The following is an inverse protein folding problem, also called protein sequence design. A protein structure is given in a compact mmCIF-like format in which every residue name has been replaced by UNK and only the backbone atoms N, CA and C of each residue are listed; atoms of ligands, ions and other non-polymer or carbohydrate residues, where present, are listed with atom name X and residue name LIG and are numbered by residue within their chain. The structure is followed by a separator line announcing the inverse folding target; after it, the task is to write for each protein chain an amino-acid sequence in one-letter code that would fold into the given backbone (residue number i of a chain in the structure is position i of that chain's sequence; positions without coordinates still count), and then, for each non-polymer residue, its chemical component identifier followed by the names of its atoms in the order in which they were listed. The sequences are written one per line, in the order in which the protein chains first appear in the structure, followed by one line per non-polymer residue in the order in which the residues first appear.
data_IF_638831706034
#
_entry.id   IF_638831706034
#
_cell.length_a   1.000
_cell.length_b   1.000
_cell.length_c   1.000
_cell.angle_alpha   90.00
_cell.angle_beta   90.00
_cell.angle_gamma   90.00
#
_symmetry.space_group_name_H-M   'P 1'
#
loop_
_entity.id
_entity.type
_entity.pdbx_description
1 polymer ?
#
# COMPACT_ATOMS: atom_id res chain seq x y z
N UNK A 1 16.74 -0.50 30.70
CA UNK A 1 15.99 0.97 30.25
C UNK A 1 15.24 0.48 29.34
N UNK A 2 13.68 0.84 29.32
CA UNK A 2 12.98 1.13 28.07
C UNK A 2 12.92 2.36 27.49
N UNK A 3 13.65 2.98 26.25
CA UNK A 3 13.31 3.86 25.56
C UNK A 3 11.61 4.50 25.49
N UNK A 4 11.34 5.77 26.28
CA UNK A 4 9.63 5.49 25.78
C UNK A 4 9.49 5.92 24.37
N UNK A 5 8.64 4.87 23.54
CA UNK A 5 8.42 5.30 22.29
C UNK A 5 7.50 6.72 22.01
N UNK A 6 8.53 7.50 21.39
CA UNK A 6 8.13 8.94 20.63
C UNK A 6 6.36 8.28 19.89
N UNK A 7 5.51 8.44 20.57
CA UNK A 7 4.08 8.50 19.92
C UNK A 7 4.09 9.90 18.81
N UNK A 8 3.59 8.74 17.46
CA UNK A 8 3.47 10.16 16.61
C UNK A 8 2.13 11.04 17.27
N UNK A 9 2.55 12.05 16.68
CA UNK A 9 1.98 13.37 17.53
C UNK A 9 1.19 13.81 16.23
N UNK A 10 0.23 14.60 16.39
CA UNK A 10 -0.56 15.32 14.77
C UNK A 10 -1.28 14.44 14.08
N UNK A 11 -1.39 13.14 14.38
CA UNK A 11 -1.79 12.21 13.53
C UNK A 11 -3.16 12.03 13.64
N UNK A 12 -4.02 12.11 12.85
CA UNK A 12 -5.45 12.27 13.23
C UNK A 12 -6.39 11.05 11.92
N UNK A 13 -7.42 10.74 12.10
CA UNK A 13 -8.17 9.72 11.92
C UNK A 13 -9.12 10.62 10.50
N UNK A 14 -9.59 10.49 9.54
CA UNK A 14 -9.74 10.93 8.62
C UNK A 14 -11.75 12.03 8.97
N UNK A 15 -11.79 11.18 10.38
CA UNK A 15 -13.36 12.11 11.21
C UNK A 15 -12.86 12.84 11.66
N UNK A 16 -11.46 13.30 12.48
CA UNK A 16 -11.46 15.05 13.09
C UNK A 16 -11.48 16.61 13.19
N UNK A 17 -11.81 16.98 13.87
CA UNK A 17 -12.13 18.23 13.12
C UNK A 17 -10.79 19.52 13.00
N UNK A 18 -11.20 19.86 12.06
CA UNK A 18 -9.77 20.72 11.11
C UNK A 18 -8.07 20.21 11.62
N UNK A 19 -7.58 19.81 10.76
CA UNK A 19 -6.53 19.43 11.01
C UNK A 19 -5.26 20.38 11.42
N UNK A 20 -4.11 19.84 12.43
CA UNK A 20 -3.56 20.87 12.83
C UNK A 20 -2.73 21.74 11.41
N UNK A 21 -2.05 23.09 11.50
CA UNK A 21 -1.37 24.00 10.67
C UNK A 21 -0.12 22.90 9.91
N UNK A 22 0.06 22.44 8.77
CA UNK A 22 1.07 22.16 8.41
C UNK A 22 2.32 22.49 8.13
N UNK A 23 3.50 21.85 8.55
CA UNK A 23 4.49 22.16 9.05
C UNK A 23 5.66 21.98 8.60
N UNK A 24 6.85 22.51 8.16
CA UNK A 24 8.24 22.39 7.26
C UNK A 24 9.01 22.62 8.52
N UNK A 25 10.17 22.04 8.52
CA UNK A 25 11.55 22.15 8.83
C UNK A 25 12.32 23.23 7.64
N UNK A 26 12.82 24.65 8.62
CA UNK A 26 13.85 25.22 7.93
C UNK A 26 14.71 24.88 7.93
N UNK A 27 15.71 25.69 6.92
CA UNK A 27 17.71 25.08 6.78
C UNK A 27 18.02 25.27 8.39
N UNK A 28 17.69 26.03 9.00
CA UNK A 28 17.91 26.54 10.98
C UNK A 28 17.56 25.60 11.40
N UNK A 29 16.77 24.56 11.37
CA UNK A 29 16.15 23.53 12.39
C UNK A 29 14.94 23.81 13.15
N UNK A 30 14.05 24.97 12.88
CA UNK A 30 12.70 25.27 13.50
C UNK A 30 11.80 24.83 12.72
N UNK A 31 10.81 24.73 13.03
CA UNK A 31 9.12 24.46 12.51
C UNK A 31 8.57 25.55 12.06
N UNK A 32 8.57 25.74 10.46
CA UNK A 32 7.50 26.60 10.21
C UNK A 32 6.11 26.59 9.85
N UNK A 33 5.30 27.08 10.10
CA UNK A 33 3.52 26.94 9.22
C UNK A 33 3.80 26.85 7.99
N UNK A 34 2.72 26.17 7.36
CA UNK A 34 3.12 26.15 5.50
C UNK A 34 1.57 26.32 5.07
N UNK A 35 1.25 27.41 4.58
CA UNK A 35 -0.05 27.79 4.05
C UNK A 35 -0.14 27.69 2.70
N UNK A 36 0.97 27.38 2.06
CA UNK A 36 0.53 27.58 0.68
C UNK A 36 1.73 26.66 -0.18
N UNK A 37 1.99 25.72 -0.91
CA UNK A 37 2.83 25.44 -2.21
C UNK A 37 2.09 25.39 -3.27
N UNK A 38 2.93 26.18 -4.29
CA UNK A 38 2.94 26.10 -5.52
C UNK A 38 3.19 24.32 -6.11
N UNK A 39 2.80 23.26 -5.80
CA UNK A 39 2.63 22.32 -6.46
C UNK A 39 3.65 22.20 -8.17
N UNK A 40 2.82 23.35 -8.93
CA UNK A 40 3.40 22.86 -10.32
C UNK A 40 4.79 23.16 -10.55
N UNK A 41 5.69 23.80 -10.04
CA UNK A 41 7.49 23.86 -9.56
C UNK A 41 7.60 22.45 -9.63
N UNK A 42 6.77 21.42 -9.21
CA UNK A 42 7.28 19.34 -8.99
C UNK A 42 7.09 19.16 -10.42
N UNK A 43 5.69 20.00 -11.39
CA UNK A 43 6.08 18.72 -12.25
C UNK A 43 5.14 17.95 -12.42
N UNK A 44 5.89 16.55 -13.30
CA UNK A 44 5.79 15.48 -13.48
C UNK A 44 6.16 14.66 -11.76
N UNK A 45 7.21 15.13 -11.53
CA UNK A 45 7.91 14.54 -10.28
C UNK A 45 7.16 14.43 -8.82
N UNK A 46 6.37 15.44 -8.72
CA UNK A 46 5.28 15.64 -7.39
C UNK A 46 4.47 16.58 -7.37
N UNK A 47 4.07 17.06 -8.35
CA UNK A 47 2.82 17.54 -8.20
C UNK A 47 1.44 17.07 -8.35
N UNK A 48 1.23 15.82 -8.48
CA UNK A 48 0.14 15.19 -7.65
C UNK A 48 -0.04 15.64 -6.90
N UNK A 49 -1.71 16.17 -6.28
CA UNK A 49 -2.58 16.03 -5.54
C UNK A 49 -3.39 14.49 -4.99
N UNK A 50 -3.34 14.04 -4.07
CA UNK A 50 -4.55 13.03 -3.79
C UNK A 50 -4.77 12.64 -2.57
N UNK A 51 -6.02 11.47 -2.44
CA UNK A 51 -6.06 11.07 -1.33
C UNK A 51 -5.24 9.56 -0.81
N UNK A 52 -5.56 9.53 0.55
CA UNK A 52 -4.60 8.05 0.41
C UNK A 52 -4.91 6.76 0.13
N UNK A 53 -6.35 6.43 0.25
CA UNK A 53 -7.17 5.26 -0.46
C UNK A 53 -7.28 5.37 -1.89
N UNK A 54 -7.13 6.67 -2.49
CA UNK A 54 -6.66 6.36 -4.40
C UNK A 54 -5.10 6.31 -4.33
N UNK A 55 -4.44 6.33 -3.79
CA UNK A 55 -2.59 6.40 -4.01
C UNK A 55 -2.88 4.50 -3.66
N UNK A 56 -3.29 4.24 -2.36
CA UNK A 56 -3.45 2.77 -2.53
C UNK A 56 -3.62 1.97 -3.37
N UNK A 57 -5.15 2.31 -3.98
CA UNK A 57 -5.37 1.87 -5.02
C UNK A 57 -4.84 1.91 -6.22
N UNK A 58 -4.27 2.86 -6.34
CA UNK A 58 -3.58 3.25 -7.42
C UNK A 58 -2.00 2.11 -8.00
N UNK A 59 -1.34 2.02 -6.58
CA UNK A 59 -0.35 0.97 -6.49
C UNK A 59 -0.84 -0.55 -6.46
N UNK A 60 -1.91 -1.10 -5.83
CA UNK A 60 -2.65 -1.77 -6.20
C UNK A 60 -2.87 -2.61 -7.58
N UNK A 61 -3.41 -1.44 -8.23
CA UNK A 61 -3.72 -2.00 -9.76
C UNK A 61 -2.26 -1.89 -10.40
N UNK A 62 -1.74 -1.18 -10.54
CA UNK A 62 -0.70 -0.93 -10.94
C UNK A 62 0.34 -2.32 -10.82
N UNK A 63 0.37 -2.61 -9.96
CA UNK A 63 0.99 -4.24 -8.97
C UNK A 63 0.42 -5.56 -9.88
N UNK A 64 -1.15 -5.22 -9.96
CA UNK A 64 -2.04 -6.51 -10.49
C UNK A 64 -1.96 -6.75 -11.75
N UNK A 65 -0.79 -5.10 -12.51
CA UNK A 65 -1.10 -5.57 -13.87
C UNK A 65 -2.16 -4.86 -14.86
N UNK A 66 -2.96 -4.34 -14.21
CA UNK A 66 -4.31 -3.29 -14.64
C UNK A 66 -3.93 -2.16 -15.35
N UNK A 67 -2.44 -1.36 -14.74
CA UNK A 67 -2.26 -0.30 -15.73
C UNK A 67 -1.20 -0.57 -16.96
N UNK A 68 -0.91 -1.33 -16.98
CA UNK A 68 0.69 -1.74 -17.55
C UNK A 68 0.49 -3.09 -18.24
N UNK A 69 1.21 -3.09 -19.50
CA UNK A 69 1.04 -4.32 -20.38
C UNK A 69 2.59 -5.14 -19.43
N UNK A 70 2.57 -6.62 -19.18
CA UNK A 70 3.39 -7.17 -18.44
C UNK A 70 4.50 -6.83 -18.43
N UNK A 71 5.40 -6.60 -19.43
CA UNK A 71 6.58 -6.22 -20.31
C UNK A 71 6.96 -5.19 -19.32
N UNK A 72 6.65 -4.68 -19.14
CA UNK A 72 6.24 -2.53 -18.66
C UNK A 72 6.27 -3.12 -17.38
N UNK A 73 5.62 -3.49 -16.80
CA UNK A 73 5.48 -3.72 -15.21
C UNK A 73 6.68 -4.61 -14.61
N UNK A 74 7.30 -5.86 -15.65
CA UNK A 74 8.13 -6.70 -15.21
C UNK A 74 9.60 -5.48 -15.15
N UNK A 75 10.04 -4.56 -16.07
CA UNK A 75 10.97 -3.59 -15.98
C UNK A 75 10.91 -3.01 -14.59
N UNK A 76 9.36 -2.45 -14.45
CA UNK A 76 9.46 -1.07 -13.34
C UNK A 76 9.69 -2.14 -11.99
N UNK A 77 9.51 -3.43 -11.53
CA UNK A 77 9.50 -4.43 -10.80
C UNK A 77 10.98 -4.80 -10.65
N UNK A 78 12.15 -5.10 -11.60
CA UNK A 78 13.09 -5.31 -11.97
C UNK A 78 14.06 -3.81 -10.84
N UNK A 79 13.69 -4.62 -9.94
CA UNK A 79 14.84 -3.25 -8.72
C UNK A 79 15.83 -3.38 -8.26
N UNK A 80 17.14 -2.39 -7.91
CA UNK A 80 18.04 -2.40 -7.53
C UNK A 80 18.40 -1.63 -6.06
N UNK A 81 19.62 -2.07 -5.54
CA UNK A 81 19.43 -1.32 -3.79
C UNK A 81 20.15 -0.12 -4.56
N UNK A 82 19.41 0.78 -3.63
CA UNK A 82 19.66 2.39 -3.51
C UNK A 82 20.04 2.54 -2.53
N UNK A 83 20.76 4.24 -2.19
CA UNK A 83 20.91 4.68 -1.11
C UNK A 83 19.97 5.70 -0.58
N UNK A 84 18.88 5.19 -0.49
CA UNK A 84 17.37 6.07 -0.46
C UNK A 84 16.47 5.43 1.14
N UNK A 85 17.05 4.76 1.97
CA UNK A 85 17.17 4.13 3.25
C UNK A 85 17.55 2.80 2.90
N UNK A 86 17.78 1.78 4.16
CA UNK A 86 18.06 0.91 4.38
C UNK A 86 17.60 -0.12 3.73
N UNK A 87 17.90 -1.09 2.93
CA UNK A 87 17.23 -2.11 2.55
C UNK A 87 16.37 -2.02 1.16
N UNK A 88 16.39 -0.98 1.02
CA UNK A 88 15.12 -0.25 -0.27
C UNK A 88 15.88 -0.38 -2.00
N UNK A 89 15.27 -0.86 -2.98
CA UNK A 89 15.34 -0.68 -3.50
C UNK A 89 14.40 -0.15 -4.95
N UNK A 90 14.72 0.42 -5.64
CA UNK A 90 14.34 1.21 -6.55
C UNK A 90 14.78 1.19 -8.25
N UNK A 91 13.55 1.22 -9.13
CA UNK A 91 13.60 1.66 -10.50
C UNK A 91 12.58 2.14 -11.23
N UNK A 92 12.53 2.92 -12.03
CA UNK A 92 11.28 3.54 -13.02
C UNK A 92 10.59 3.92 -12.14
N UNK A 93 10.26 5.03 -11.44
CA UNK A 93 9.19 5.36 -10.59
C UNK A 93 8.35 4.23 -9.59
N UNK A 94 9.24 3.31 -9.23
CA UNK A 94 8.86 2.33 -8.26
C UNK A 94 10.08 1.75 -6.98
N UNK A 95 9.53 1.83 -5.84
CA UNK A 95 10.23 1.36 -4.89
C UNK A 95 9.89 -0.06 -4.14
N UNK A 96 11.02 -0.85 -3.63
CA UNK A 96 10.42 -1.87 -2.81
C UNK A 96 11.60 -1.55 -1.78
N UNK A 97 10.51 -1.70 -0.05
CA UNK A 97 10.67 -1.90 0.83
C UNK A 97 10.65 -3.01 1.69
N UNK A 98 11.43 -3.22 2.58
CA UNK A 98 11.88 -4.55 3.90
C UNK A 98 10.49 -4.34 4.55
N UNK A 99 9.86 -5.00 5.22
CA UNK A 99 8.87 -5.35 6.04
C UNK A 99 9.61 -5.90 6.51
N UNK A 100 10.18 -5.57 8.70
CA UNK A 100 10.93 -5.98 9.44
C UNK A 100 10.15 -7.19 10.19
N UNK A 101 11.43 -7.77 10.87
CA UNK A 101 10.08 -8.70 11.48
C UNK A 101 9.33 -10.26 11.30
N UNK A 102 9.53 -11.15 11.85
CA UNK A 102 9.55 -12.74 11.82
C UNK A 102 9.41 -13.33 10.59
N UNK A 103 10.74 -14.31 10.68
CA UNK A 103 10.20 -15.75 10.01
C UNK A 103 9.66 -15.81 8.47
N UNK A 104 10.46 -14.50 7.49
CA UNK A 104 10.79 -14.71 6.30
C UNK A 104 9.96 -13.02 5.77
N UNK A 105 10.29 -12.38 6.57
CA UNK A 105 10.71 -11.03 6.29
C UNK A 105 9.84 -10.75 4.22
N UNK A 106 8.46 -9.86 4.50
CA UNK A 106 7.78 -9.78 3.02
C UNK A 106 8.79 -8.18 2.86
N UNK A 107 8.20 -7.88 1.86
CA UNK A 107 8.23 -6.95 0.90
C UNK A 107 6.51 -6.02 0.72
N UNK A 108 7.10 -4.73 0.70
CA UNK A 108 5.81 -3.79 0.17
C UNK A 108 6.63 -2.97 -1.05
N UNK A 109 5.77 -2.68 -1.71
CA UNK A 109 5.76 -1.82 -3.10
C UNK A 109 5.53 -0.18 -3.25
N UNK A 110 5.86 0.77 -3.52
CA UNK A 110 5.27 2.16 -3.77
C UNK A 110 6.49 3.23 -3.61
N UNK A 111 5.75 3.86 -3.82
CA UNK A 111 6.69 5.43 -3.66
C UNK A 111 6.44 6.50 -2.66
N UNK A 112 7.53 7.10 -1.40
CA UNK A 112 6.64 8.16 -0.68
C UNK A 112 6.63 9.65 -1.25
N UNK A 113 6.23 10.64 -1.14
CA UNK A 113 6.53 11.80 -1.43
C UNK A 113 6.81 12.48 -0.28
N UNK A 114 7.63 13.78 -0.73
CA UNK A 114 7.91 15.22 0.42
C UNK A 114 7.75 16.01 0.10
N UNK A 115 6.59 16.92 0.37
CA UNK A 115 6.62 18.83 0.04
C UNK A 115 6.88 19.39 1.18
N UNK A 116 6.84 20.25 0.82
CA UNK A 116 6.54 20.97 2.38
C UNK A 116 5.27 21.02 2.66
N UNK A 117 5.52 21.07 4.30
CA UNK A 117 4.00 20.51 4.72
C UNK A 117 3.17 19.30 4.79
N UNK A 118 4.22 18.12 4.10
CA UNK A 118 3.36 17.49 3.43
C UNK A 118 4.47 16.17 3.06
N UNK A 119 4.30 15.06 3.67
CA UNK A 119 5.06 13.70 3.70
C UNK A 119 4.22 12.39 3.81
N UNK A 120 4.12 11.86 2.55
CA UNK A 120 3.79 10.60 2.23
C UNK A 120 4.59 9.54 2.30
N UNK A 121 4.01 7.69 2.92
CA UNK A 121 4.84 6.47 2.94
C UNK A 121 4.29 6.00 3.17
N UNK A 122 4.14 4.40 2.34
CA UNK A 122 3.60 3.51 2.10
C UNK A 122 3.61 2.69 0.70
N UNK A 123 2.38 1.78 0.87
CA UNK A 123 2.43 1.38 -0.64
C UNK A 123 1.88 -0.62 -0.36
N UNK A 124 1.75 -1.05 -1.01
CA UNK A 124 0.90 -2.74 -1.06
C UNK A 124 1.77 -3.69 -1.41
N UNK A 125 1.47 -4.34 -1.11
CA UNK A 125 2.26 -6.29 -0.78
C UNK A 125 1.92 -7.41 -1.57
N UNK A 126 2.31 -7.96 -2.17
CA UNK A 126 2.27 -8.92 -2.92
C UNK A 126 0.79 -9.81 -2.42
N UNK A 127 0.43 -10.14 -1.03
CA UNK A 127 -0.71 -10.27 -1.18
C UNK A 127 -1.50 -9.33 -0.90
N UNK A 128 -1.68 -8.01 -1.09
CA UNK A 128 -2.34 -6.99 -1.67
C UNK A 128 -2.68 -6.53 0.01
N UNK A 129 -2.06 -6.22 0.43
CA UNK A 129 -2.57 -5.45 2.02
C UNK A 129 -2.42 -4.08 1.62
N UNK A 130 -2.82 -2.92 1.83
CA UNK A 130 -2.31 -1.54 1.60
C UNK A 130 -2.29 -0.90 2.16
N UNK A 131 -1.08 0.08 2.94
CA UNK A 131 -1.18 0.81 3.73
C UNK A 131 -0.56 2.41 3.08
N UNK A 132 -1.00 3.68 3.61
CA UNK A 132 -0.56 4.83 2.90
C UNK A 132 -0.62 5.61 4.51
N UNK A 133 0.83 6.08 4.45
CA UNK A 133 0.29 6.95 5.51
C UNK A 133 0.74 8.12 5.47
N UNK A 134 0.19 9.58 5.81
CA UNK A 134 0.32 11.01 5.32
C UNK A 134 0.36 11.88 6.52
N UNK A 135 1.42 12.53 6.51
CA UNK A 135 1.85 13.19 7.67
C UNK A 135 2.01 14.99 7.23
N UNK A 136 1.44 15.99 8.13
CA UNK A 136 1.80 17.13 7.62
C UNK A 136 3.04 18.01 8.52
N UNK A 137 3.72 17.21 8.61
CA UNK A 137 5.17 17.56 9.37
C UNK A 137 6.00 17.19 8.70
N UNK A 138 6.71 18.27 7.86
CA UNK A 138 8.31 17.72 8.06
C UNK A 138 9.58 17.81 8.96
N UNK A 139 9.71 16.92 9.90
CA UNK A 139 10.35 17.42 10.90
C UNK A 139 11.95 17.81 10.73
N UNK A 140 12.86 18.32 11.34
CA UNK A 140 14.20 19.08 11.05
C UNK A 140 14.79 17.82 11.83
N UNK A 141 14.70 16.41 12.32
CA UNK A 141 15.68 15.93 12.93
C UNK A 141 15.01 14.23 11.96
N UNK A 142 16.58 14.00 12.10
CA UNK A 142 16.43 12.45 11.12
C UNK A 142 15.41 11.43 11.85
N UNK A 143 15.05 11.51 12.86
CA UNK A 143 14.49 10.45 13.89
C UNK A 143 13.06 10.80 13.60
N UNK A 144 12.68 12.02 13.53
CA UNK A 144 11.01 11.86 13.10
C UNK A 144 10.83 11.63 11.69
N UNK A 145 11.50 12.04 10.52
CA UNK A 145 11.81 11.49 9.13
C UNK A 145 11.54 10.11 8.76
N UNK A 146 12.40 9.41 10.03
CA UNK A 146 12.38 8.35 9.67
C UNK A 146 10.62 7.45 10.63
N UNK A 147 10.65 7.67 11.47
CA UNK A 147 9.25 7.37 12.70
C UNK A 147 8.68 7.14 11.70
N UNK A 148 8.03 8.19 10.52
CA UNK A 148 7.03 8.12 9.47
C UNK A 148 7.43 6.48 8.65
N UNK A 149 8.28 5.81 8.60
CA UNK A 149 8.48 5.49 7.56
C UNK A 149 8.65 3.61 8.77
N UNK A 150 8.98 3.89 10.15
CA UNK A 150 8.85 2.83 10.95
C UNK A 150 7.25 2.46 11.02
N UNK A 151 6.61 3.58 10.89
CA UNK A 151 5.12 3.23 11.35
C UNK A 151 4.75 2.45 10.54
N UNK A 152 4.99 2.67 8.92
CA UNK A 152 4.66 1.89 7.72
C UNK A 152 4.86 1.12 8.01
N UNK A 153 6.11 0.29 8.58
CA UNK A 153 6.91 -1.24 8.72
C UNK A 153 5.88 -1.88 10.31
N UNK A 154 5.44 -0.98 10.88
CA UNK A 154 5.18 -1.48 12.04
C UNK A 154 3.52 -2.21 11.75
N UNK A 155 3.10 -1.34 10.91
CA UNK A 155 1.58 -1.25 10.40
C UNK A 155 1.18 -2.62 9.87
N UNK A 156 2.05 -2.89 8.84
CA UNK A 156 2.42 -3.69 7.81
C UNK A 156 2.94 -5.28 8.80
N UNK A 157 3.72 -5.46 10.10
CA UNK A 157 4.18 -6.09 10.96
C UNK A 157 2.85 -6.55 12.00
N UNK A 158 1.71 -5.81 12.13
CA UNK A 158 0.48 -5.43 13.18
C UNK A 158 -0.57 -6.52 11.84
N UNK A 159 -0.60 -6.25 10.40
CA UNK A 159 -1.91 -6.83 9.65
C UNK A 159 -1.32 -8.37 9.07
N UNK A 160 -2.03 -9.38 9.95
CA UNK A 160 -1.35 -10.76 9.36
C UNK A 160 -1.79 -10.91 8.32
N UNK A 161 -0.71 -11.51 7.21
CA UNK A 161 -0.92 -11.85 5.75
C UNK A 161 -2.02 -12.73 5.46
N UNK A 162 -2.34 -12.06 4.06
CA UNK A 162 -3.50 -13.08 3.56
C UNK A 162 -2.80 -13.97 3.00
N UNK A 163 -3.07 -15.26 3.33
CA UNK A 163 -3.09 -16.55 2.47
C UNK A 163 -3.79 -16.62 1.44
N UNK A 164 -2.56 -16.74 0.25
CA UNK A 164 -3.60 -16.82 -1.13
C UNK A 164 -4.78 -18.28 -1.25
N UNK A 165 -5.01 -19.37 -0.04
CA UNK A 165 -5.00 -20.82 -0.13
C UNK A 165 -6.86 -20.13 -0.39
N UNK A 166 -7.47 -19.19 0.51
CA UNK A 166 -8.69 -18.80 0.79
C UNK A 166 -9.11 -18.93 -0.44
N UNK A 167 -8.93 -18.05 -1.51
CA UNK A 167 -9.45 -17.79 -2.89
C UNK A 167 -9.47 -19.18 -3.97
N UNK A 168 -8.52 -20.08 -3.76
CA UNK A 168 -8.18 -20.86 -4.69
C UNK A 168 -9.58 -22.23 -3.93
N UNK A 169 -9.22 -21.89 -2.84
CA UNK A 169 -10.50 -23.02 -2.04
C UNK A 169 -12.11 -22.35 -2.73
N UNK A 170 -12.47 -21.50 -2.16
CA UNK A 170 -13.61 -21.19 -2.74
C UNK A 170 -14.43 -21.40 -3.98
N UNK A 171 -13.13 -21.01 -5.23
CA UNK A 171 -13.41 -21.03 -6.51
C UNK A 171 -13.67 -22.63 -7.06
N UNK A 172 -12.74 -23.71 -6.38
CA UNK A 172 -13.22 -24.65 -6.15
C UNK A 172 -13.89 -25.40 -5.78
N UNK A 173 -14.81 -25.23 -4.93
CA UNK A 173 -16.26 -25.19 -4.12
C UNK A 173 -16.88 -24.79 -4.84
N UNK A 174 -17.01 -23.74 -5.87
CA UNK A 174 -17.95 -22.62 -6.14
C UNK A 174 -18.22 -24.22 -8.16
N UNK A 175 -17.33 -24.07 -8.46
CA UNK A 175 -17.41 -25.22 -9.72
C UNK A 175 -17.34 -26.60 -9.89
N UNK A 176 -17.14 -27.28 -8.21
CA UNK A 176 -17.78 -28.66 -7.58
C UNK A 176 -19.21 -28.79 -7.10
N UNK A 177 -19.74 -27.65 -6.78
CA UNK A 177 -21.05 -27.09 -6.87
C UNK A 177 -21.63 -27.10 -7.89
N UNK A 178 -21.80 -26.75 -9.05
CA UNK A 178 -22.38 -26.84 -10.14
C UNK A 178 -22.39 -27.48 -10.90
N UNK A 179 -21.33 -28.55 -11.14
CA UNK A 179 -21.18 -29.59 -11.68
C UNK A 179 -22.20 -30.79 -10.92
N UNK A 180 -22.43 -31.01 -9.90
CA UNK A 180 -23.09 -32.00 -9.41
C UNK A 180 -24.67 -31.66 -9.95
N UNK A 181 -25.06 -30.34 -9.73
CA UNK A 181 -26.40 -30.17 -9.87
C UNK A 181 -26.96 -30.35 -11.55
N UNK A 182 -26.08 -30.40 -12.25
CA UNK A 182 -26.65 -30.27 -13.92
C UNK A 182 -26.50 -32.29 -14.11
N UNK A 183 -26.33 -33.05 -13.29
CA UNK A 183 -25.88 -34.55 -13.43
C UNK A 183 -26.95 -35.04 -13.01
N UNK A 184 -27.78 -34.21 -11.93
CA UNK A 184 -28.80 -34.95 -11.72
C UNK A 184 -30.64 -34.93 -11.87
N UNK A 185 -30.63 -33.69 -13.04
CA UNK A 185 -31.68 -33.20 -14.00
C UNK A 185 -31.57 -34.11 -15.38
N UNK A 186 -30.59 -34.87 -15.67
CA UNK A 186 -30.86 -35.10 -16.84
C UNK A 186 -30.78 -36.76 -16.78
N UNK A 187 -31.19 -37.74 -15.51
CA UNK A 187 -31.65 -38.68 -15.29
C UNK A 187 -32.77 -39.22 -15.05
N UNK A 188 -33.55 -37.98 -15.00
CA UNK A 188 -35.35 -38.33 -14.35
C UNK A 188 -36.34 -38.40 -15.42
N UNK A 189 -36.01 -38.47 -16.15
CA UNK A 189 -36.63 -37.64 -18.08
C UNK A 189 -36.50 -39.09 -18.90
N UNK A 190 -36.41 -40.24 -18.49
CA UNK A 190 -37.15 -41.66 -20.01
C UNK A 190 -37.54 -42.48 -18.57
N UNK A 191 -38.74 -42.52 -17.88
CA UNK A 191 -39.37 -43.90 -18.24
C UNK A 191 -40.96 -43.87 -17.87
N UNK A 192 -41.88 -43.27 -18.95
CA UNK A 192 -43.44 -43.31 -18.51
C UNK A 192 -44.10 -44.41 -19.96
N UNK A 193 -44.38 -45.04 -19.90
CA UNK A 193 -45.90 -45.46 -20.57
C UNK A 193 -45.18 -46.58 -21.84
N UNK A 194 -45.72 -47.63 -21.08
CA UNK A 194 -46.55 -48.94 -22.15
C UNK A 194 -47.81 -48.77 -21.79
N UNK A 195 -48.57 -48.80 -23.49
CA UNK A 195 -49.79 -48.98 -23.63
C UNK A 195 -50.46 -50.83 -23.45
N UNK A 196 -51.32 -50.94 -23.07
CA UNK A 196 -52.44 -52.08 -23.23
C UNK A 196 -53.25 -51.84 -24.45
#
# INVERSE_FOLDING_TARGET
MAKPHRTLRNTILPSALSPPAPLSATRRGFLREVDFVNASVLGAAGALVSAGQHLTAYFSAQLAGELLPPGALAQMRATVPRDLARGVEYRLGLARYPISGNAGGGWYWGHGGTVEGTRTRGGVTEDGRAVLVAVNEISPNPEGSQAVVDNVDRIFQAVPRRDHRTKAHQSIVHQTGTHQTEKHQSETRTKGGSPS
#
